data_IF_606317363363
#
_entry.id   IF_606317363363
#
_cell.length_a   1.000
_cell.length_b   1.000
_cell.length_c   1.000
_cell.angle_alpha   90.00
_cell.angle_beta   90.00
_cell.angle_gamma   90.00
#
_symmetry.space_group_name_H-M   'P 1'
#
loop_
_entity.id
_entity.type
_entity.pdbx_description
1 polymer ?
#
# COMPACT_ATOMS: atom_id res chain seq x y z
N UNK A 1 -35.62 -38.88 -10.86
CA UNK A 1 -34.12 -39.36 -11.39
C UNK A 1 -33.45 -37.55 -12.41
N UNK A 2 -34.09 -36.91 -12.85
CA UNK A 2 -33.39 -36.04 -13.54
C UNK A 2 -33.51 -34.71 -13.06
N UNK A 3 -34.18 -34.70 -11.73
CA UNK A 3 -33.93 -33.62 -10.78
C UNK A 3 -32.32 -33.60 -9.68
N UNK A 4 -32.19 -34.53 -9.52
CA UNK A 4 -31.19 -35.28 -8.53
C UNK A 4 -30.06 -35.12 -9.52
N UNK A 5 -30.32 -35.23 -10.95
CA UNK A 5 -28.78 -35.08 -11.97
C UNK A 5 -28.57 -33.53 -12.00
N UNK A 6 -29.67 -33.06 -12.71
CA UNK A 6 -29.54 -31.62 -12.46
C UNK A 6 -28.82 -31.06 -11.19
N UNK A 7 -29.33 -31.16 -9.95
CA UNK A 7 -28.76 -30.74 -8.87
C UNK A 7 -27.38 -30.33 -8.11
N UNK A 8 -27.19 -32.11 -8.93
CA UNK A 8 -25.64 -32.49 -8.39
C UNK A 8 -24.74 -31.72 -9.56
N UNK A 9 -25.65 -31.41 -11.28
CA UNK A 9 -24.75 -30.80 -11.83
C UNK A 9 -24.20 -29.31 -11.84
N UNK A 10 -25.57 -28.60 -11.24
CA UNK A 10 -25.63 -27.14 -10.59
C UNK A 10 -24.77 -27.05 -9.74
N UNK A 11 -24.82 -28.12 -8.26
CA UNK A 11 -23.99 -28.33 -7.31
C UNK A 11 -22.24 -28.61 -7.61
N UNK A 12 -21.30 -28.87 -8.44
CA UNK A 12 -20.62 -28.65 -9.39
C UNK A 12 -20.30 -27.59 -9.85
N UNK A 13 -21.24 -26.87 -10.58
CA UNK A 13 -20.86 -25.75 -11.71
C UNK A 13 -20.74 -24.70 -10.40
N UNK A 14 -21.74 -24.73 -9.52
CA UNK A 14 -21.44 -23.40 -8.60
C UNK A 14 -20.05 -23.71 -7.82
N UNK A 15 -19.79 -24.83 -7.72
CA UNK A 15 -18.66 -24.90 -6.71
C UNK A 15 -17.34 -24.92 -7.34
N UNK A 16 -17.46 -25.04 -8.77
CA UNK A 16 -16.24 -24.76 -9.62
C UNK A 16 -16.13 -23.28 -10.34
N UNK A 17 -17.26 -22.89 -10.70
CA UNK A 17 -17.91 -21.54 -11.64
C UNK A 17 -17.81 -20.41 -10.40
N UNK A 18 -18.13 -20.30 -9.32
CA UNK A 18 -18.38 -19.30 -8.16
C UNK A 18 -16.92 -18.80 -7.81
N UNK A 19 -15.81 -19.89 -7.34
CA UNK A 19 -14.61 -19.24 -7.28
C UNK A 19 -14.01 -18.38 -8.23
N UNK A 20 -14.28 -18.70 -9.56
CA UNK A 20 -13.74 -18.14 -10.66
C UNK A 20 -14.27 -16.88 -10.79
N UNK A 21 -15.39 -16.45 -10.65
CA UNK A 21 -16.30 -15.41 -11.03
C UNK A 21 -16.10 -14.76 -9.91
N UNK A 22 -15.98 -14.86 -8.56
CA UNK A 22 -15.54 -14.09 -7.48
C UNK A 22 -14.13 -13.24 -7.69
N UNK A 23 -13.19 -14.09 -7.94
CA UNK A 23 -11.60 -13.76 -8.55
C UNK A 23 -11.76 -12.56 -9.45
N UNK A 24 -12.59 -12.74 -10.43
CA UNK A 24 -12.38 -11.70 -11.32
C UNK A 24 -13.12 -10.30 -10.92
N UNK A 25 -14.10 -11.00 -10.65
CA UNK A 25 -14.61 -9.64 -9.77
C UNK A 25 -14.21 -8.87 -9.15
N UNK A 26 -13.22 -9.73 -7.92
CA UNK A 26 -12.62 -8.70 -6.95
C UNK A 26 -11.26 -8.08 -7.69
N UNK A 27 -11.08 -8.79 -8.69
CA UNK A 27 -9.44 -8.24 -9.20
C UNK A 27 -10.40 -6.97 -9.73
N UNK A 28 -11.22 -6.87 -10.94
CA UNK A 28 -11.93 -6.15 -11.13
C UNK A 28 -12.07 -4.79 -10.49
N UNK A 29 -12.65 -5.38 -9.40
CA UNK A 29 -13.46 -4.14 -8.58
C UNK A 29 -12.22 -3.39 -7.62
N UNK A 30 -10.93 -4.48 -7.20
CA UNK A 30 -9.68 -3.67 -6.20
C UNK A 30 -9.25 -3.25 -7.43
N UNK A 31 -8.53 -3.22 -8.71
CA UNK A 31 -7.99 -2.75 -9.74
C UNK A 31 -8.40 -0.82 -10.09
N UNK A 32 -9.90 -0.92 -9.92
CA UNK A 32 -11.05 0.14 -9.99
C UNK A 32 -10.75 0.66 -9.00
N UNK A 33 -10.96 0.55 -7.42
CA UNK A 33 -10.55 1.08 -6.35
C UNK A 33 -9.01 1.20 -5.94
N UNK A 34 -8.10 0.96 -6.49
CA UNK A 34 -6.72 1.24 -6.48
C UNK A 34 -6.46 2.51 -7.39
N UNK A 35 -6.50 2.08 -8.21
CA UNK A 35 -6.78 3.63 -9.56
C UNK A 35 -7.03 4.95 -8.91
N UNK A 36 -8.47 4.70 -8.02
CA UNK A 36 -8.97 5.99 -7.38
C UNK A 36 -8.32 6.29 -6.65
N UNK A 37 -7.18 5.99 -5.88
CA UNK A 37 -6.71 6.07 -4.06
C UNK A 37 -6.70 5.67 -3.10
N UNK A 38 -8.28 4.90 -3.25
CA UNK A 38 -8.75 4.19 -2.49
C UNK A 38 -8.06 3.01 -1.21
N UNK A 39 -6.96 1.99 -1.62
CA UNK A 39 -6.15 1.03 -0.99
C UNK A 39 -4.59 1.10 -1.50
N UNK A 40 -4.01 1.90 -0.90
CA UNK A 40 -2.25 1.48 -0.46
C UNK A 40 -2.18 0.24 0.20
N UNK A 41 -1.74 -0.25 -0.37
CA UNK A 41 -1.29 -1.83 0.17
C UNK A 41 0.42 -1.12 0.66
N UNK A 42 0.82 -1.02 1.45
CA UNK A 42 2.07 -0.48 1.95
C UNK A 42 3.15 -0.98 1.01
N UNK A 43 4.17 -0.89 1.13
CA UNK A 43 5.30 -1.28 0.12
C UNK A 43 5.91 -2.64 1.03
N UNK A 44 5.33 -3.84 0.94
CA UNK A 44 5.77 -4.86 2.13
C UNK A 44 7.08 -4.93 1.65
N UNK A 45 7.70 -4.86 2.58
CA UNK A 45 8.84 -4.45 2.64
C UNK A 45 9.48 -5.87 2.31
N UNK A 46 10.36 -6.53 1.34
CA UNK A 46 11.13 -7.56 1.05
C UNK A 46 12.33 -7.59 2.23
N UNK A 47 12.35 -8.47 2.71
CA UNK A 47 13.57 -9.04 3.83
C UNK A 47 14.61 -9.06 2.78
N UNK A 48 15.39 -8.10 2.82
CA UNK A 48 16.73 -7.79 2.39
C UNK A 48 17.90 -8.59 2.90
N UNK A 49 18.86 -8.79 2.66
CA UNK A 49 20.26 -9.51 2.59
C UNK A 49 20.46 -8.23 4.04
N UNK A 50 21.32 -9.63 5.03
CA UNK A 50 22.00 -9.02 6.51
C UNK A 50 22.79 -7.73 6.13
N UNK A 51 22.83 -6.27 6.87
CA UNK A 51 23.80 -5.53 6.48
C UNK A 51 25.47 -6.17 7.10
N UNK A 52 25.99 -5.52 6.52
CA UNK A 52 27.31 -5.62 6.70
C UNK A 52 27.87 -5.15 8.11
N UNK A 53 29.14 -5.30 9.11
CA UNK A 53 29.20 -4.45 9.98
C UNK A 53 29.44 -3.49 9.72
N UNK A 54 29.21 -2.42 10.26
CA UNK A 54 29.29 -0.98 9.77
C UNK A 54 28.16 -0.01 8.85
N UNK A 55 27.65 -0.87 8.45
CA UNK A 55 26.31 -0.57 7.52
C UNK A 55 25.24 -0.22 8.21
N UNK A 56 24.43 0.82 8.34
CA UNK A 56 23.05 1.25 8.65
C UNK A 56 22.11 1.07 7.65
N UNK A 57 20.95 -0.01 8.01
CA UNK A 57 19.74 0.34 6.79
C UNK A 57 19.26 1.49 7.07
N UNK A 58 19.14 2.01 5.91
CA UNK A 58 17.97 2.98 5.98
C UNK A 58 16.60 2.44 5.15
N UNK A 59 15.36 2.17 6.00
CA UNK A 59 14.33 1.92 5.08
C UNK A 59 13.55 2.59 4.54
N UNK A 60 13.74 3.60 4.32
CA UNK A 60 13.17 5.00 3.93
C UNK A 60 13.73 6.69 3.57
N UNK A 61 14.50 6.22 2.03
CA UNK A 61 14.85 7.69 2.30
C UNK A 61 13.62 9.01 1.28
N UNK A 62 12.83 9.73 1.76
CA UNK A 62 12.24 10.25 1.38
C UNK A 62 12.76 11.13 -0.38
N UNK A 63 11.90 10.41 -1.72
CA UNK A 63 12.35 11.29 -2.66
C UNK A 63 12.79 12.68 -2.65
N UNK A 64 13.47 13.09 -2.85
CA UNK A 64 14.20 14.55 -3.11
C UNK A 64 13.12 14.98 -4.01
N UNK A 65 12.40 15.34 -3.75
CA UNK A 65 11.54 16.29 -4.92
C UNK A 65 11.96 17.56 -4.95
N UNK A 66 12.19 18.21 -6.56
CA UNK A 66 12.95 19.19 -6.83
C UNK A 66 12.19 20.44 -5.96
N UNK A 67 11.30 20.24 -4.76
CA UNK A 67 10.59 21.08 -4.04
C UNK A 67 11.80 20.85 -2.91
N UNK A 68 13.00 21.76 -2.93
CA UNK A 68 13.60 22.22 -2.05
C UNK A 68 13.38 23.76 -1.99
N UNK A 69 12.33 24.36 -2.22
CA UNK A 69 11.76 25.67 -2.19
C UNK A 69 10.68 25.66 -0.29
N UNK A 70 11.50 25.99 0.04
CA UNK A 70 11.37 26.94 1.55
C UNK A 70 10.20 27.56 1.34
N UNK A 71 8.95 26.68 1.81
CA UNK A 71 7.44 27.40 1.65
C UNK A 71 8.41 29.34 1.24
N UNK A 72 7.11 29.71 0.13
CA UNK A 72 7.47 31.13 -0.15
C UNK A 72 6.53 31.97 1.14
N UNK A 73 7.35 32.19 1.79
CA UNK A 73 6.63 32.88 3.39
C UNK A 73 7.13 32.26 4.61
N UNK A 74 8.15 31.32 4.69
CA UNK A 74 9.26 31.40 5.94
C UNK A 74 9.82 32.45 6.30
N UNK A 75 9.57 33.46 6.70
CA UNK A 75 9.99 34.62 7.11
C UNK A 75 10.61 33.83 8.44
N UNK A 76 11.56 33.12 8.62
CA UNK A 76 12.40 32.93 9.88
C UNK A 76 12.40 33.94 11.16
N UNK A 77 10.91 33.24 12.08
CA UNK A 77 11.26 34.39 13.39
C UNK A 77 12.46 34.57 13.84
N UNK A 78 12.98 35.59 14.49
CA UNK A 78 14.00 36.57 15.64
C UNK A 78 13.88 35.14 16.57
N UNK A 79 15.04 34.44 16.43
CA UNK A 79 15.35 33.61 17.39
C UNK A 79 16.08 34.53 18.77
N UNK A 80 15.64 34.51 19.99
CA UNK A 80 16.11 35.66 20.77
C UNK A 80 16.44 34.52 21.88
N UNK A 81 17.99 34.66 21.59
CA UNK A 81 18.92 33.84 22.34
C UNK A 81 18.80 34.07 24.05
N UNK A 82 17.88 32.77 24.85
CA UNK A 82 18.02 33.25 26.23
C UNK A 82 19.16 33.03 26.81
N UNK A 83 20.14 34.13 27.85
CA UNK A 83 21.00 33.93 28.27
C UNK A 83 20.73 33.58 29.43
N UNK A 84 21.04 32.08 29.65
CA UNK A 84 20.88 31.12 30.86
C UNK A 84 21.52 32.28 32.00
N UNK A 85 20.43 32.09 33.00
CA UNK A 85 20.44 33.27 34.40
C UNK A 85 21.48 32.05 35.16
N UNK A 86 22.35 31.97 35.21
CA UNK A 86 23.19 30.61 36.08
C UNK A 86 22.82 30.86 37.79
#
# INVERSE_FOLDING_TARGET
MRFWLILILLFFAVRYVLPIVLRVVLTGFVRKQMRNGGFGVPPQSRPGPPPAPGEVRVDYVPPITPKGEKPPGFKGGEYVDFEEVK
#
